data_IF_566328075177
#
_entry.id   IF_566328075177
#
_cell.length_a   1.000
_cell.length_b   1.000
_cell.length_c   1.000
_cell.angle_alpha   90.00
_cell.angle_beta   90.00
_cell.angle_gamma   90.00
#
_symmetry.space_group_name_H-M   'P 1'
#
loop_
_entity.id
_entity.type
_entity.pdbx_description
1 polymer ?
#
# COMPACT_ATOMS: atom_id res chain seq x y z
N UNK A 1 -9.61 16.44 2.55
CA UNK A 1 -10.92 15.84 3.22
C UNK A 1 -10.70 14.90 4.73
N UNK A 2 -11.58 14.30 4.90
CA UNK A 2 -11.80 13.20 6.25
C UNK A 2 -10.56 11.74 5.29
N UNK A 3 -11.82 11.58 3.99
CA UNK A 3 -10.84 10.61 3.09
C UNK A 3 -9.62 10.36 2.77
N UNK A 4 -9.12 11.99 2.83
CA UNK A 4 -7.65 11.58 2.54
C UNK A 4 -6.79 11.73 3.45
N UNK A 5 -7.27 12.01 4.62
CA UNK A 5 -6.95 11.27 5.85
C UNK A 5 -6.34 10.16 6.44
N UNK A 6 -7.27 9.57 6.09
CA UNK A 6 -7.53 8.19 6.16
C UNK A 6 -6.54 7.35 5.02
N UNK A 7 -6.87 7.24 3.88
CA UNK A 7 -6.10 6.87 3.11
C UNK A 7 -4.57 7.22 3.40
N UNK A 8 -3.96 8.42 4.01
CA UNK A 8 -2.67 8.67 4.48
C UNK A 8 -1.92 7.84 5.70
N UNK A 9 -2.91 7.77 6.59
CA UNK A 9 -2.68 7.09 7.61
C UNK A 9 -2.51 5.89 7.22
N UNK A 10 -3.51 4.62 5.99
CA UNK A 10 -3.29 3.75 6.12
C UNK A 10 -2.39 2.94 5.34
N UNK A 11 -1.55 4.27 4.13
CA UNK A 11 -0.23 4.37 4.04
C UNK A 11 0.99 4.05 4.58
N UNK A 12 0.78 5.35 5.60
CA UNK A 12 1.78 5.10 6.31
C UNK A 12 2.19 3.90 7.27
N UNK A 13 1.07 3.07 7.88
CA UNK A 13 1.04 1.63 8.60
C UNK A 13 1.75 0.93 7.65
N UNK A 14 1.41 1.00 6.19
CA UNK A 14 1.56 -0.22 5.60
C UNK A 14 2.92 0.04 4.31
N UNK A 15 3.45 1.20 4.75
CA UNK A 15 4.65 1.60 4.17
C UNK A 15 5.70 0.57 3.67
N UNK A 16 6.12 -0.04 3.92
CA UNK A 16 7.13 -1.01 3.87
C UNK A 16 6.61 -2.21 3.10
N UNK A 17 5.56 -2.89 3.27
CA UNK A 17 4.48 -3.85 2.56
C UNK A 17 4.46 -2.93 1.16
N UNK A 18 3.93 -1.79 1.17
CA UNK A 18 3.60 -1.12 -0.47
C UNK A 18 5.06 -1.09 -0.67
N UNK A 19 5.90 -0.96 -0.53
CA UNK A 19 7.43 -0.35 -0.96
C UNK A 19 7.88 -1.75 -1.77
N UNK A 20 7.95 -2.95 -1.18
CA UNK A 20 8.13 -4.23 -1.51
C UNK A 20 6.88 -5.07 -2.37
N UNK A 21 5.85 -4.47 -2.38
CA UNK A 21 4.95 -4.58 -3.38
C UNK A 21 5.29 -4.06 -5.37
N UNK A 22 5.55 -2.19 -4.93
CA UNK A 22 6.16 -1.55 -5.60
C UNK A 22 7.18 -2.69 -6.57
N UNK A 23 8.21 -3.05 -5.84
CA UNK A 23 9.59 -3.62 -6.77
C UNK A 23 9.01 -5.05 -7.04
N UNK A 24 8.01 -5.76 -6.91
CA UNK A 24 7.80 -6.56 -7.47
C UNK A 24 6.78 -6.20 -8.63
N UNK A 25 5.99 -4.98 -8.35
CA UNK A 25 5.28 -4.42 -9.75
C UNK A 25 6.13 -4.37 -11.01
N UNK A 26 7.22 -3.81 -10.82
CA UNK A 26 8.19 -2.64 -11.34
C UNK A 26 8.87 -4.01 -11.82
N UNK A 27 9.24 -5.50 -11.54
CA UNK A 27 10.05 -6.65 -12.03
C UNK A 27 9.17 -6.89 -12.99
N UNK A 28 7.73 -6.83 -13.14
CA UNK A 28 6.67 -7.51 -13.69
C UNK A 28 5.88 -9.05 -12.74
N UNK A 29 6.42 -8.76 -11.52
CA UNK A 29 5.73 -10.04 -10.74
C UNK A 29 4.55 -9.45 -10.05
N UNK A 30 3.80 -10.55 -9.70
CA UNK A 30 2.61 -10.25 -8.96
C UNK A 30 2.35 -9.91 -7.32
N UNK A 31 2.27 -8.43 -7.13
CA UNK A 31 2.33 -8.25 -5.70
C UNK A 31 1.14 -8.83 -4.93
N UNK A 32 2.02 -8.77 -3.57
CA UNK A 32 0.87 -9.58 -2.22
C UNK A 32 -0.98 -8.78 -2.30
N UNK A 33 -1.47 -9.46 -2.00
CA UNK A 33 -3.07 -8.61 -0.94
C UNK A 33 -2.32 -7.89 0.08
N UNK A 34 -2.81 -6.50 -0.14
CA UNK A 34 -2.90 -5.75 0.90
C UNK A 34 -3.85 -5.39 1.43
N UNK A 35 -4.21 -5.45 2.53
CA UNK A 35 -5.05 -5.29 3.76
C UNK A 35 -6.15 -4.41 3.43
N UNK A 36 -7.28 -3.88 3.09
CA UNK A 36 -8.37 -2.87 3.24
C UNK A 36 -8.23 -1.60 3.62
N UNK A 37 -8.11 -0.46 3.74
CA UNK A 37 -8.74 0.57 4.63
C UNK A 37 -9.76 -0.13 5.80
N UNK A 38 -9.65 -0.15 6.72
CA UNK A 38 -10.36 -0.37 7.81
C UNK A 38 -11.14 1.23 8.29
#
# INVERSE_FOLDING_TARGET
SKQLKMVQAWIEIHKDELLADWELAVSGEEPFRIAPLQ
#
